data_IF_218123612328
#
_entry.id   IF_218123612328
#
_cell.length_a   1.000
_cell.length_b   1.000
_cell.length_c   1.000
_cell.angle_alpha   90.00
_cell.angle_beta   90.00
_cell.angle_gamma   90.00
#
_symmetry.space_group_name_H-M   'P 1'
#
loop_
_entity.id
_entity.type
_entity.pdbx_description
1 polymer ?
#
# COMPACT_ATOMS: atom_id res chain seq x y z
N UNK A 1 16.74 16.18 27.08
CA UNK A 1 15.08 15.11 27.10
C UNK A 1 14.53 15.34 25.55
N UNK A 2 14.81 16.41 24.72
CA UNK A 2 13.54 17.00 23.48
C UNK A 2 14.12 16.08 21.59
N UNK A 3 15.15 15.35 21.76
CA UNK A 3 15.83 14.83 20.82
C UNK A 3 15.17 13.88 19.96
N UNK A 4 14.41 12.85 20.95
CA UNK A 4 13.79 11.50 20.64
C UNK A 4 12.38 12.10 20.46
N UNK A 5 12.14 13.02 21.22
CA UNK A 5 10.29 13.28 20.71
C UNK A 5 10.69 14.15 19.81
N UNK A 6 10.96 14.72 19.13
CA UNK A 6 11.08 15.91 18.02
C UNK A 6 11.35 14.60 16.63
N UNK A 7 12.20 13.22 17.30
CA UNK A 7 12.37 12.51 15.86
C UNK A 7 11.28 11.79 15.98
N UNK A 8 10.14 11.16 16.87
CA UNK A 8 9.20 10.64 17.26
C UNK A 8 8.45 10.96 16.32
N UNK A 9 7.92 12.49 16.53
CA UNK A 9 7.13 13.66 15.98
C UNK A 9 7.08 13.21 14.38
N UNK A 10 8.15 13.75 14.34
CA UNK A 10 8.73 14.05 12.83
C UNK A 10 8.38 12.31 12.01
N UNK A 11 8.57 11.14 12.70
CA UNK A 11 8.56 9.72 12.08
C UNK A 11 6.39 9.80 12.23
N UNK A 12 5.85 10.50 12.92
CA UNK A 12 4.54 9.74 13.07
C UNK A 12 3.95 10.86 11.73
N UNK A 13 4.64 12.09 11.70
CA UNK A 13 4.19 12.95 10.92
C UNK A 13 4.49 12.58 9.37
N UNK A 14 6.02 11.75 9.27
CA UNK A 14 6.13 11.11 7.80
C UNK A 14 5.22 10.06 7.58
N UNK A 15 4.92 9.00 8.95
CA UNK A 15 3.67 8.03 8.34
C UNK A 15 2.06 8.80 7.88
N UNK A 16 1.78 9.45 8.60
CA UNK A 16 0.10 10.21 8.04
C UNK A 16 0.27 10.90 7.22
N UNK A 17 1.35 11.68 6.65
CA UNK A 17 1.79 11.89 5.40
C UNK A 17 1.55 10.74 3.97
N UNK A 18 1.92 9.55 4.42
CA UNK A 18 2.27 8.65 3.52
C UNK A 18 1.19 7.43 3.82
N UNK A 19 0.31 7.27 4.92
CA UNK A 19 -0.57 6.61 4.92
C UNK A 19 -2.21 6.98 4.79
N UNK A 20 -2.38 8.48 4.94
CA UNK A 20 -3.74 8.60 4.40
C UNK A 20 -3.95 9.09 3.38
N UNK A 21 -5.19 9.44 3.15
CA UNK A 21 -5.58 9.43 1.77
C UNK A 21 -5.43 11.30 1.56
N UNK A 22 -5.90 12.31 2.71
CA UNK A 22 -5.63 13.48 2.73
C UNK A 22 -3.87 13.99 2.86
N UNK A 23 -3.20 13.14 2.88
CA UNK A 23 -1.62 13.79 3.26
C UNK A 23 -1.19 13.09 2.20
N UNK A 24 -1.80 12.02 1.32
CA UNK A 24 -0.67 11.85 0.14
C UNK A 24 -0.98 12.69 -1.15
N UNK A 25 0.54 12.74 -1.92
CA UNK A 25 0.42 13.21 -3.02
C UNK A 25 -0.34 12.98 -3.72
N UNK A 26 -0.96 13.52 -4.65
CA UNK A 26 -2.15 13.51 -5.77
C UNK A 26 -1.51 12.70 -7.24
N UNK A 27 -2.16 11.73 -7.61
CA UNK A 27 -1.26 10.81 -8.46
C UNK A 27 -1.31 11.99 -9.60
N UNK A 28 -2.27 12.34 -10.06
CA UNK A 28 -2.00 13.40 -11.31
C UNK A 28 -1.17 15.08 -11.30
N UNK A 29 -0.57 15.10 -10.09
CA UNK A 29 0.17 16.28 -9.46
C UNK A 29 0.43 16.26 -8.32
N UNK A 30 1.74 15.50 -8.47
CA UNK A 30 2.98 15.19 -7.40
C UNK A 30 2.97 15.97 -6.52
N UNK A 31 3.15 18.00 -6.96
CA UNK A 31 3.06 18.76 -6.16
C UNK A 31 1.93 19.40 -4.78
N UNK A 32 0.86 18.95 -5.15
CA UNK A 32 -0.32 19.13 -4.01
C UNK A 32 -0.63 17.61 -3.57
N UNK A 33 -0.86 17.68 -2.24
CA UNK A 33 -1.62 16.64 -1.55
C UNK A 33 -3.01 16.22 -1.74
N UNK A 34 -3.91 15.42 -2.22
CA UNK A 34 -5.48 15.15 -2.61
C UNK A 34 -6.09 16.03 -1.36
N UNK A 35 -6.08 16.61 -0.16
CA UNK A 35 -6.12 17.29 1.04
C UNK A 35 -5.98 18.81 0.47
N UNK A 36 -5.05 19.39 -0.26
CA UNK A 36 -4.85 20.39 -0.59
C UNK A 36 -5.43 20.98 -1.85
N UNK A 37 -5.86 19.65 -2.78
CA UNK A 37 -7.02 19.61 -4.01
C UNK A 37 -8.56 20.12 -3.53
N UNK A 38 -8.79 19.20 -2.45
CA UNK A 38 -9.74 19.03 -2.11
C UNK A 38 -10.27 20.89 -1.75
N UNK A 39 -9.62 21.44 -0.64
CA UNK A 39 -9.72 22.89 0.11
C UNK A 39 -9.95 23.47 -1.29
N UNK A 40 -9.21 23.32 -2.16
CA UNK A 40 -8.88 24.18 -3.25
C UNK A 40 -10.09 24.51 -4.19
N UNK A 41 -10.93 23.28 -4.44
CA UNK A 41 -12.01 23.44 -4.55
C UNK A 41 -13.23 23.37 -3.82
N UNK A 42 -13.20 23.64 -2.63
CA UNK A 42 -14.49 23.59 -1.56
C UNK A 42 -15.01 21.85 -1.66
N UNK A 43 -14.26 21.54 -1.72
CA UNK A 43 -14.91 19.67 -1.67
C UNK A 43 -14.53 18.80 -0.32
N UNK A 44 -15.01 18.07 -0.09
CA UNK A 44 -14.43 16.85 1.02
C UNK A 44 -15.17 15.19 0.54
N UNK A 45 -14.10 14.33 1.51
CA UNK A 45 -14.25 13.05 1.17
C UNK A 45 -14.90 12.23 2.42
N UNK A 46 -16.01 11.83 2.17
CA UNK A 46 -17.06 11.41 3.39
C UNK A 46 -16.28 9.82 4.07
N UNK A 47 -15.95 9.19 2.48
CA UNK A 47 -15.46 7.54 2.98
C UNK A 47 -14.39 7.16 1.73
N UNK A 48 -13.95 6.45 1.66
CA UNK A 48 -13.43 5.85 0.43
C UNK A 48 -13.20 3.93 0.90
N UNK A 49 -13.37 3.18 0.11
CA UNK A 49 -13.25 1.70 0.31
C UNK A 49 -12.54 1.28 -1.03
N UNK A 50 -11.24 0.77 -0.74
CA UNK A 50 -10.12 -0.43 -1.88
C UNK A 50 -10.79 -1.28 -1.80
N UNK A 51 -11.05 -2.06 -2.71
CA UNK A 51 -11.12 -3.57 -3.07
C UNK A 51 -9.90 -4.20 -4.13
N UNK A 52 -9.13 -4.95 -2.98
CA UNK A 52 -8.00 -5.43 -3.86
C UNK A 52 -8.37 -7.23 -3.92
N UNK A 53 -8.13 -7.38 -5.42
CA UNK A 53 -8.19 -9.03 -5.86
C UNK A 53 -6.78 -9.72 -5.44
N UNK A 54 -7.52 -10.62 -4.38
CA UNK A 54 -6.66 -11.69 -3.25
C UNK A 54 -6.10 -10.35 -2.19
N UNK A 55 -6.37 -9.25 -1.77
CA UNK A 55 -6.39 -9.30 -0.19
C UNK A 55 -6.72 -10.19 0.42
N UNK A 56 -5.59 -10.32 1.56
CA UNK A 56 -5.53 -11.12 2.63
C UNK A 56 -5.68 -12.13 2.01
N UNK A 57 -5.16 -12.72 0.97
CA UNK A 57 -5.54 -14.13 0.94
C UNK A 57 -3.91 -14.36 0.46
N UNK A 58 -3.56 -15.81 0.98
CA UNK A 58 -1.96 -16.44 1.07
C UNK A 58 -1.42 -16.72 -0.55
N UNK A 59 -0.70 -15.86 -1.16
CA UNK A 59 -0.50 -16.48 -2.65
C UNK A 59 0.65 -17.46 -2.24
N UNK A 60 0.46 -18.83 -3.05
CA UNK A 60 0.90 -19.44 -3.01
C UNK A 60 1.83 -19.87 -3.92
N UNK A 61 2.96 -20.05 -3.55
CA UNK A 61 4.34 -19.88 -4.22
C UNK A 61 4.27 -21.28 -4.76
N UNK A 62 3.91 -21.69 -6.34
CA UNK A 62 3.98 -23.07 -6.89
C UNK A 62 5.27 -23.14 -7.32
N UNK A 63 6.61 -23.82 -7.23
CA UNK A 63 7.64 -24.56 -8.35
C UNK A 63 7.08 -25.42 -9.56
N UNK A 64 6.82 -24.77 -10.27
CA UNK A 64 6.58 -25.60 -11.89
C UNK A 64 7.77 -26.43 -11.89
N UNK A 65 9.13 -26.14 -11.74
CA UNK A 65 10.33 -27.57 -12.00
C UNK A 65 10.13 -28.34 -10.89
N UNK A 66 9.65 -28.25 -9.60
CA UNK A 66 9.35 -29.57 -8.68
C UNK A 66 8.11 -30.20 -9.46
N UNK A 67 6.84 -29.49 -9.70
CA UNK A 67 5.42 -29.85 -9.91
C UNK A 67 5.90 -31.06 -11.42
N UNK A 68 6.63 -30.69 -12.63
CA UNK A 68 6.86 -31.27 -13.86
C UNK A 68 7.80 -32.65 -13.50
N UNK A 69 8.98 -32.33 -12.10
CA UNK A 69 9.58 -33.33 -11.74
C UNK A 69 8.36 -34.62 -11.01
N UNK A 70 7.80 -34.14 -10.61
CA UNK A 70 7.39 -35.13 -9.70
C UNK A 70 6.26 -36.02 -10.74
N UNK A 71 5.46 -35.15 -12.07
CA UNK A 71 4.61 -35.85 -13.01
C UNK A 71 5.57 -36.55 -13.95
N UNK A 72 6.81 -36.54 -13.96
CA UNK A 72 7.48 -37.27 -15.20
C UNK A 72 7.71 -38.15 -14.26
N UNK A 73 8.23 -38.85 -13.04
CA UNK A 73 8.43 -39.53 -11.76
C UNK A 73 7.04 -40.59 -11.54
N UNK A 74 6.28 -39.93 -11.50
CA UNK A 74 4.58 -40.76 -11.38
C UNK A 74 4.23 -41.33 -12.80
N UNK A 75 5.09 -41.35 -13.85
CA UNK A 75 4.67 -42.02 -15.20
C UNK A 75 5.65 -43.30 -15.33
N UNK A 76 6.86 -43.55 -14.84
CA UNK A 76 7.47 -44.31 -14.96
C UNK A 76 7.31 -45.40 -13.26
N UNK A 77 6.52 -45.96 -13.36
CA UNK A 77 5.70 -47.55 -12.72
C UNK A 77 5.17 -48.50 -13.16
#
# INVERSE_FOLDING_TARGET
ANIVEKMVEGSVQKFLKESTLLGQAFVKDDKLSVGQLLASRGASVAAFTLYVVGEGIERKKSDFAAEVAAAAGAGRG
#
